data_IF_314456366925
#
_entry.id   IF_314456366925
#
_cell.length_a   1.000
_cell.length_b   1.000
_cell.length_c   1.000
_cell.angle_alpha   90.00
_cell.angle_beta   90.00
_cell.angle_gamma   90.00
#
_symmetry.space_group_name_H-M   'P 1'
#
loop_
_entity.id
_entity.type
_entity.pdbx_description
1 polymer ?
#
# COMPACT_ATOMS: atom_id res chain seq x y z
N UNK A 1 4.98 3.47 10.49
CA UNK A 1 5.41 3.37 9.17
C UNK A 1 4.98 4.10 8.14
N UNK A 2 3.15 3.76 7.65
CA UNK A 2 2.13 4.39 6.26
C UNK A 2 2.27 6.29 6.36
N UNK A 3 1.97 6.18 7.87
CA UNK A 3 2.06 7.93 8.06
C UNK A 3 2.31 8.85 7.86
N UNK A 4 3.61 8.55 8.38
CA UNK A 4 5.28 9.29 8.45
C UNK A 4 5.53 9.17 6.94
N UNK A 5 5.19 7.90 6.11
CA UNK A 5 5.50 7.57 4.23
C UNK A 5 4.64 9.37 4.10
N UNK A 6 3.37 9.49 4.37
CA UNK A 6 2.25 10.22 3.64
C UNK A 6 3.49 12.01 3.71
N UNK A 7 3.72 11.59 4.94
CA UNK A 7 4.83 13.08 5.40
C UNK A 7 5.97 13.27 4.49
N UNK A 8 6.77 12.39 4.83
CA UNK A 8 7.85 12.34 3.83
C UNK A 8 8.28 12.47 2.33
N UNK A 9 7.02 11.38 1.93
CA UNK A 9 6.87 11.57 0.52
C UNK A 9 6.56 13.57 0.20
N UNK A 10 5.27 13.47 0.68
CA UNK A 10 4.66 14.81 0.19
C UNK A 10 5.73 15.81 0.40
N UNK A 11 6.60 16.13 1.85
CA UNK A 11 7.41 16.90 2.13
C UNK A 11 8.33 16.91 0.77
N UNK A 12 8.81 15.81 0.27
CA UNK A 12 10.06 15.88 -0.74
C UNK A 12 9.46 16.35 -1.62
N UNK A 13 8.37 16.18 -2.48
CA UNK A 13 7.44 16.67 -3.70
C UNK A 13 7.15 18.26 -3.75
N UNK A 14 6.79 18.96 -2.16
CA UNK A 14 6.31 20.19 -2.39
C UNK A 14 8.34 20.79 -2.50
N UNK A 15 9.56 20.29 -2.12
CA UNK A 15 10.73 20.61 -2.38
C UNK A 15 11.62 20.47 -3.98
N UNK A 16 10.52 19.58 -4.70
CA UNK A 16 10.63 19.12 -6.17
C UNK A 16 11.71 18.69 -5.80
N UNK A 17 12.20 17.56 -4.81
CA UNK A 17 12.73 16.69 -4.25
C UNK A 17 12.56 14.91 -4.57
N UNK A 18 11.95 14.76 -6.14
CA UNK A 18 11.74 13.69 -6.55
C UNK A 18 12.23 12.73 -6.12
N UNK A 19 13.65 12.31 -6.40
CA UNK A 19 13.89 11.10 -6.00
C UNK A 19 13.90 10.67 -4.29
N UNK A 20 14.19 11.82 -3.65
CA UNK A 20 14.09 11.06 -2.39
C UNK A 20 12.85 11.23 -1.94
N UNK A 21 11.24 11.90 -2.35
CA UNK A 21 10.51 11.18 -2.05
C UNK A 21 9.93 9.56 -2.56
N UNK A 22 10.38 9.21 -4.00
CA UNK A 22 10.13 8.05 -4.56
C UNK A 22 11.06 6.85 -3.62
N UNK A 23 12.32 7.65 -2.89
CA UNK A 23 12.98 6.63 -2.17
C UNK A 23 12.39 5.88 -0.67
N UNK A 24 11.68 7.44 0.05
CA UNK A 24 10.67 7.02 0.88
C UNK A 24 9.28 6.38 0.99
N UNK A 25 8.56 6.55 -0.58
CA UNK A 25 8.12 5.53 -0.84
C UNK A 25 8.59 4.09 -0.74
N UNK A 26 9.47 3.75 -1.57
CA UNK A 26 10.01 2.35 -1.58
C UNK A 26 10.91 1.96 -0.33
N UNK A 27 10.98 2.67 1.04
CA UNK A 27 11.37 2.41 2.33
C UNK A 27 10.19 1.73 2.81
N UNK A 28 8.97 2.62 2.96
CA UNK A 28 7.31 1.99 3.08
C UNK A 28 7.38 0.73 2.90
N UNK A 29 7.56 0.03 1.51
CA UNK A 29 7.20 -1.23 0.69
C UNK A 29 8.25 -1.79 0.73
N UNK A 30 9.63 -1.81 1.32
CA UNK A 30 10.50 -2.36 2.02
C UNK A 30 10.16 -2.55 3.38
N UNK A 31 9.54 -1.86 4.46
CA UNK A 31 9.26 -2.55 5.41
C UNK A 31 8.28 -3.53 5.43
N UNK A 32 6.91 -2.84 4.73
CA UNK A 32 6.11 -3.81 4.70
C UNK A 32 6.15 -5.01 4.04
N UNK A 33 7.26 -5.56 3.17
CA UNK A 33 7.78 -6.89 2.95
C UNK A 33 8.76 -7.98 3.85
N UNK A 34 9.66 -6.82 4.65
CA UNK A 34 9.92 -7.27 5.90
C UNK A 34 8.61 -8.12 7.35
N UNK A 35 7.73 -7.11 7.18
CA UNK A 35 6.73 -7.42 8.15
C UNK A 35 5.72 -8.92 7.65
N UNK A 36 6.01 -9.00 6.08
CA UNK A 36 5.05 -9.92 6.32
C UNK A 36 5.83 -11.37 5.65
N UNK A 37 7.21 -11.25 5.55
CA UNK A 37 8.66 -12.29 5.79
C UNK A 37 8.35 -12.63 7.42
N UNK A 38 8.49 -11.56 8.10
CA UNK A 38 8.27 -12.15 9.23
C UNK A 38 7.22 -13.05 10.08
N UNK A 39 6.21 -12.31 9.44
CA UNK A 39 4.66 -12.77 9.96
C UNK A 39 4.78 -14.51 9.21
N UNK A 40 4.91 -14.60 7.86
CA UNK A 40 4.62 -15.78 6.97
C UNK A 40 3.64 -16.19 7.04
N UNK A 41 2.57 -15.28 6.45
CA UNK A 41 0.71 -15.75 6.85
C UNK A 41 0.56 -17.03 6.28
N UNK A 42 1.22 -17.36 5.22
CA UNK A 42 1.37 -18.77 4.13
C UNK A 42 1.30 -20.10 5.13
N UNK A 43 2.47 -19.84 6.30
CA UNK A 43 2.68 -20.77 7.58
C UNK A 43 1.64 -20.52 8.03
N UNK A 44 1.41 -19.26 8.73
CA UNK A 44 0.80 -19.11 9.75
C UNK A 44 -0.75 -19.78 9.63
N UNK A 45 -1.44 -19.36 8.71
CA UNK A 45 -2.82 -20.13 8.31
C UNK A 45 -3.26 -21.20 8.83
N UNK A 46 -1.94 -22.50 8.77
CA UNK A 46 -2.24 -23.11 8.58
C UNK A 46 -1.90 -23.98 10.61
N UNK A 47 -2.29 -22.97 11.43
CA UNK A 47 -2.06 -22.89 12.79
C UNK A 47 -3.27 -22.40 13.48
N UNK A 48 -2.90 -20.88 12.81
CA UNK A 48 -3.91 -19.63 13.24
C UNK A 48 -4.25 -18.65 11.93
N UNK A 49 -5.47 -19.07 12.23
CA UNK A 49 -6.33 -18.51 10.74
C UNK A 49 -6.56 -16.58 10.85
N UNK A 50 -7.10 -16.63 12.23
CA UNK A 50 -7.51 -15.64 12.96
C UNK A 50 -5.94 -14.40 12.60
N UNK A 51 -4.60 -14.71 12.73
CA UNK A 51 -3.30 -14.18 13.24
C UNK A 51 -3.03 -13.46 12.03
N UNK A 52 -3.44 -14.91 11.09
CA UNK A 52 -2.75 -14.68 9.67
C UNK A 52 -3.81 -14.20 8.67
N UNK A 53 -4.94 -13.77 8.96
CA UNK A 53 -6.32 -13.01 8.57
C UNK A 53 -5.77 -11.61 9.11
N UNK A 54 -4.81 -11.18 10.40
CA UNK A 54 -4.78 -9.63 10.97
C UNK A 54 -3.31 -9.28 10.25
N UNK A 55 -2.74 -10.32 9.60
CA UNK A 55 -1.10 -10.29 9.13
C UNK A 55 -1.85 -9.73 7.96
N UNK A 56 -2.28 -10.59 6.85
CA UNK A 56 -2.96 -9.37 5.68
C UNK A 56 -3.82 -8.59 5.68
N UNK A 57 -4.61 -8.36 6.70
CA UNK A 57 -5.80 -6.93 6.87
C UNK A 57 -4.72 -6.00 6.97
N UNK A 58 -3.60 -6.01 7.85
CA UNK A 58 -2.63 -4.76 7.86
C UNK A 58 -1.60 -4.75 6.72
N UNK A 59 -1.28 -5.49 6.03
CA UNK A 59 -0.67 -5.99 4.23
C UNK A 59 -1.83 -4.72 3.67
N UNK A 60 -2.78 -5.01 3.28
CA UNK A 60 -3.74 -4.14 2.53
C UNK A 60 -3.75 -2.80 3.04
N UNK A 61 -3.76 -2.71 4.17
CA UNK A 61 -3.48 -1.18 4.54
C UNK A 61 -2.38 -0.54 4.44
N UNK A 62 -1.15 -1.00 4.33
CA UNK A 62 -0.08 -0.65 3.99
C UNK A 62 0.14 -0.72 2.34
N UNK A 63 -0.48 -1.51 1.61
CA UNK A 63 -0.44 -1.16 0.18
C UNK A 63 -1.38 -0.36 -0.39
N UNK A 64 -2.47 -0.05 0.60
CA UNK A 64 -3.71 1.08 0.03
C UNK A 64 -2.70 2.04 0.37
N UNK A 65 -1.92 2.30 1.39
CA UNK A 65 -0.90 3.42 1.59
C UNK A 65 0.12 4.14 0.39
N UNK A 66 0.30 2.68 -0.12
CA UNK A 66 1.59 2.92 -1.06
C UNK A 66 1.18 3.23 -2.39
N UNK A 67 -0.17 2.83 -2.72
CA UNK A 67 -1.12 2.97 -4.16
C UNK A 67 -1.11 4.72 -4.28
N UNK A 68 -1.09 5.41 -3.23
CA UNK A 68 -1.70 6.61 -3.35
C UNK A 68 -0.17 7.50 -3.25
N UNK A 69 1.01 6.97 -2.76
CA UNK A 69 2.32 7.10 -2.42
C UNK A 69 2.76 7.71 -3.78
N UNK A 70 2.68 6.53 -4.52
CA UNK A 70 3.17 6.06 -6.01
C UNK A 70 2.80 7.13 -6.65
N UNK A 71 1.41 6.95 -6.74
CA UNK A 71 0.59 7.79 -7.89
C UNK A 71 1.63 8.83 -8.55
N UNK A 72 2.36 10.15 -8.09
CA UNK A 72 3.05 11.15 -8.82
C UNK A 72 3.96 10.47 -9.39
N UNK A 73 4.58 9.18 -9.12
CA UNK A 73 5.74 8.69 -9.80
C UNK A 73 5.72 7.50 -10.96
N UNK A 74 4.29 6.57 -10.41
CA UNK A 74 4.31 5.71 -11.38
C UNK A 74 2.83 5.74 -11.50
N UNK A 75 1.91 6.67 -12.53
CA UNK A 75 0.09 6.59 -12.10
C UNK A 75 -0.44 5.19 -12.94
N UNK A 76 0.31 4.76 -13.81
CA UNK A 76 -0.23 3.89 -14.49
C UNK A 76 -0.01 2.26 -13.52
N UNK A 77 0.66 1.99 -13.18
CA UNK A 77 0.50 1.12 -12.13
C UNK A 77 -0.03 1.45 -10.79
N UNK A 78 0.02 2.53 -10.18
CA UNK A 78 -0.96 3.13 -9.32
C UNK A 78 -2.62 3.06 -9.64
N UNK A 79 -2.90 3.32 -10.93
CA UNK A 79 -4.56 3.24 -11.13
C UNK A 79 -4.84 1.65 -11.34
N UNK A 80 -3.76 0.59 -11.82
CA UNK A 80 -4.36 -0.83 -11.75
C UNK A 80 -3.97 -1.51 -10.16
N UNK A 81 -3.17 -0.73 -9.52
CA UNK A 81 -3.33 -1.15 -8.25
C UNK A 81 -4.78 -0.41 -6.81
N UNK A 82 -5.11 0.45 -7.58
CA UNK A 82 -6.08 1.11 -7.13
C UNK A 82 -7.26 0.13 -7.59
N UNK A 83 -7.85 -0.60 -8.70
CA UNK A 83 -8.46 -1.54 -9.02
C UNK A 83 -8.25 -2.79 -8.43
N UNK A 84 -7.70 -2.62 -8.25
CA UNK A 84 -7.09 -4.74 -7.32
C UNK A 84 -7.22 -4.26 -6.02
N UNK A 85 -7.22 -2.99 -5.52
CA UNK A 85 -8.09 -2.81 -3.84
C UNK A 85 -9.69 -2.23 -3.69
N UNK A 86 -10.44 -2.85 -5.55
CA UNK A 86 -11.62 -2.60 -5.54
C UNK A 86 -12.37 -0.82 -5.25
N UNK A 87 -11.23 -0.10 -5.65
CA UNK A 87 -11.60 1.17 -5.41
C UNK A 87 -11.83 1.79 -6.84
N UNK A 88 -13.01 2.57 -6.88
CA UNK A 88 -13.40 2.97 -8.24
C UNK A 88 -12.65 4.63 -8.38
N UNK A 89 -12.88 5.34 -9.85
CA UNK A 89 -12.22 6.18 -10.11
C UNK A 89 -10.69 6.45 -10.24
N UNK A 90 -10.16 7.53 -10.38
CA UNK A 90 -8.82 7.67 -10.36
C UNK A 90 -8.01 7.87 -9.40
N UNK A 91 -6.89 7.09 -9.61
CA UNK A 91 -6.43 7.21 -8.02
C UNK A 91 -5.49 8.77 -7.72
N UNK A 92 -4.93 9.92 -9.13
CA UNK A 92 -4.73 11.03 -8.91
C UNK A 92 -5.73 12.04 -8.42
N UNK A 93 -7.24 11.56 -7.96
CA UNK A 93 -8.70 12.17 -7.61
C UNK A 93 -8.39 11.82 -5.77
N UNK A 94 -7.91 10.86 -5.13
CA UNK A 94 -7.43 10.63 -4.07
C UNK A 94 -7.15 11.34 -3.31
N UNK A 95 -7.42 11.66 -1.89
CA UNK A 95 -6.41 12.53 -0.76
C UNK A 95 -5.51 12.09 -0.46
N UNK A 96 -4.23 12.73 -0.18
CA UNK A 96 -3.23 12.26 0.39
C UNK A 96 -3.32 11.86 1.59
N UNK A 97 -3.77 10.64 1.62
CA UNK A 97 -3.94 10.23 2.98
C UNK A 97 -4.28 8.72 3.16
N UNK A 98 -4.31 8.27 4.11
CA UNK A 98 -4.16 6.48 4.30
C UNK A 98 -5.94 6.20 4.05
N UNK A 99 -6.41 5.76 3.25
CA UNK A 99 -7.74 5.19 3.14
C UNK A 99 -7.60 3.79 3.42
N UNK A 100 -8.65 3.09 3.81
CA UNK A 100 -8.55 2.02 4.70
C UNK A 100 -9.69 0.96 3.88
N UNK A 101 -8.71 -0.05 3.46
CA UNK A 101 -9.63 -0.86 2.95
C UNK A 101 -10.78 -1.88 4.17
N UNK A 102 -12.16 -1.44 3.74
CA UNK A 102 -12.88 -2.44 4.78
C UNK A 102 -12.80 -4.10 4.98
N UNK A 103 -12.75 -4.36 6.19
CA UNK A 103 -13.51 -5.69 6.37
C UNK A 103 -14.13 -6.51 5.34
N UNK A 104 -14.29 -7.87 5.16
CA UNK A 104 -14.72 -8.18 3.99
C UNK A 104 -15.03 -7.73 2.52
N UNK A 105 -14.40 -7.26 2.61
CA UNK A 105 -14.82 -6.02 1.14
C UNK A 105 -14.08 -7.34 0.02
N UNK A 106 -14.80 -7.64 -1.13
CA UNK A 106 -14.31 -8.74 -2.53
C UNK A 106 -13.23 -7.79 -3.26
N UNK A 107 -12.33 -8.83 -3.25
CA UNK A 107 -11.11 -8.34 -4.05
C UNK A 107 -11.09 -8.43 -5.43
N UNK A 108 -11.30 -8.14 -6.86
CA UNK A 108 -10.77 -8.61 -7.58
C UNK A 108 -9.51 -9.76 -7.88
N UNK A 109 -9.78 -10.44 -8.86
CA UNK A 109 -8.80 -11.27 -9.07
C UNK A 109 -7.27 -10.81 -9.14
N UNK A 110 -6.16 -11.02 -8.63
CA UNK A 110 -4.80 -10.60 -9.03
C UNK A 110 -4.33 -10.62 -10.45
N UNK A 111 -3.92 -10.25 -10.78
CA UNK A 111 -3.02 -10.06 -12.12
C UNK A 111 -1.54 -9.51 -12.25
N UNK A 112 -0.89 -9.43 -12.94
CA UNK A 112 0.33 -8.84 -12.55
C UNK A 112 0.44 -7.36 -13.05
N UNK A 113 0.78 -6.25 -12.18
CA UNK A 113 0.91 -4.95 -12.23
C UNK A 113 1.48 -4.50 -13.26
#
# INVERSE_FOLDING_TARGET
EVERGFGLVGNNISLCHMKSGLDAAMNVARAANRYLDEQAPWRQIKVDREAAGTTIYVMLQVISGLHTMFAPYLPFSSQKLHGYLGFEGDVSTMPWRLETVPANSKLPTPAPL
#
